data_IF_430316345933
#
_entry.id   IF_430316345933
#
_cell.length_a   1.000
_cell.length_b   1.000
_cell.length_c   1.000
_cell.angle_alpha   90.00
_cell.angle_beta   90.00
_cell.angle_gamma   90.00
#
_symmetry.space_group_name_H-M   'P 1'
#
loop_
_entity.id
_entity.type
_entity.pdbx_description
1 polymer ?
#
# COMPACT_ATOMS: atom_id res chain seq x y z
N UNK A 1 -16.27 50.35 23.90
CA UNK A 1 -17.12 49.88 23.38
C UNK A 1 -16.44 49.39 22.21
N UNK A 2 -15.91 50.42 21.60
CA UNK A 2 -14.76 50.63 20.04
C UNK A 2 -14.12 49.10 20.84
N UNK A 3 -13.11 49.38 21.38
CA UNK A 3 -11.72 48.92 21.60
C UNK A 3 -11.82 47.23 21.64
N UNK A 4 -13.16 47.04 22.91
CA UNK A 4 -13.24 45.21 23.00
C UNK A 4 -13.91 45.00 21.84
N UNK A 5 -14.45 45.09 20.63
CA UNK A 5 -14.93 45.15 19.76
C UNK A 5 -13.69 44.82 19.08
N UNK A 6 -13.07 45.94 18.89
CA UNK A 6 -11.83 45.96 18.02
C UNK A 6 -10.31 44.41 18.54
N UNK A 7 -10.30 44.11 19.80
CA UNK A 7 -9.93 42.71 20.66
C UNK A 7 -10.22 41.77 20.53
N UNK A 8 -11.82 41.44 20.09
CA UNK A 8 -12.60 40.78 19.42
C UNK A 8 -12.44 40.09 18.08
N UNK A 9 -12.64 41.58 17.14
CA UNK A 9 -12.44 41.31 15.81
C UNK A 9 -10.96 40.52 15.68
N UNK A 10 -9.56 41.50 16.19
CA UNK A 10 -7.90 40.43 16.33
C UNK A 10 -8.16 39.42 16.58
N UNK A 11 -8.88 38.79 18.01
CA UNK A 11 -8.55 37.44 18.29
C UNK A 11 -9.27 36.53 17.36
N UNK A 12 -10.62 37.05 16.71
CA UNK A 12 -11.08 36.28 16.16
C UNK A 12 -10.07 35.81 14.28
N UNK A 13 -9.47 36.94 14.10
CA UNK A 13 -8.55 36.80 13.14
C UNK A 13 -7.55 35.69 13.28
N UNK A 14 -7.15 36.00 14.45
CA UNK A 14 -5.85 35.45 14.80
C UNK A 14 -6.12 33.52 14.98
N UNK A 15 -7.63 33.20 14.99
CA UNK A 15 -8.03 31.91 15.23
C UNK A 15 -8.02 31.27 13.77
N UNK A 16 -9.14 32.19 13.05
CA UNK A 16 -9.39 32.12 12.09
C UNK A 16 -8.19 31.64 10.67
N UNK A 17 -6.94 32.40 11.41
CA UNK A 17 -5.66 32.41 10.31
C UNK A 17 -4.94 31.36 11.28
N UNK A 18 -4.96 30.77 12.20
CA UNK A 18 -4.60 29.90 13.13
C UNK A 18 -5.23 28.24 12.29
N UNK A 19 -6.57 27.90 12.34
CA UNK A 19 -7.96 27.84 11.68
C UNK A 19 -7.60 27.30 10.34
N UNK A 20 -6.99 28.24 9.84
CA UNK A 20 -6.68 28.38 8.02
C UNK A 20 -5.13 27.90 7.65
N UNK A 21 -4.35 28.23 8.79
CA UNK A 21 -3.22 27.28 8.80
C UNK A 21 -3.21 26.32 9.52
N UNK A 22 -3.98 25.84 9.97
CA UNK A 22 -4.67 24.22 10.54
C UNK A 22 -5.58 23.59 9.75
N UNK A 23 -5.23 24.12 8.44
CA UNK A 23 -6.66 23.73 7.45
C UNK A 23 -5.78 21.85 7.20
N UNK A 24 -6.95 21.36 8.07
CA UNK A 24 -6.19 19.93 7.70
C UNK A 24 -5.13 19.30 6.72
N UNK A 25 -4.09 18.81 7.00
CA UNK A 25 -2.59 18.33 6.91
C UNK A 25 -3.35 16.69 6.22
N UNK A 26 -4.46 16.82 5.36
CA UNK A 26 -5.35 15.69 4.73
C UNK A 26 -5.67 15.83 3.37
N UNK A 27 -4.54 16.89 2.82
CA UNK A 27 -4.36 16.98 1.09
C UNK A 27 -2.97 15.89 1.00
N UNK A 28 -3.19 14.51 1.11
CA UNK A 28 -1.77 14.59 0.28
C UNK A 28 -1.63 14.97 -1.38
N UNK A 29 -1.10 15.99 -1.12
CA UNK A 29 -0.57 16.32 -2.39
C UNK A 29 0.57 15.85 -3.38
N UNK A 30 0.08 15.08 -3.96
CA UNK A 30 0.84 13.67 -4.96
C UNK A 30 1.89 15.02 -5.47
N UNK A 31 3.12 15.21 -5.33
CA UNK A 31 4.03 16.17 -5.92
C UNK A 31 4.90 15.24 -6.75
N UNK A 32 5.10 15.59 -8.38
CA UNK A 32 5.72 15.04 -8.86
C UNK A 32 6.86 15.59 -9.11
N UNK A 33 8.03 15.26 -8.51
CA UNK A 33 9.65 15.17 -8.65
C UNK A 33 10.48 14.49 -9.65
N UNK A 34 10.59 14.92 -10.91
CA UNK A 34 10.66 14.31 -12.41
C UNK A 34 9.86 13.10 -12.68
N UNK A 35 10.78 11.85 -12.42
CA UNK A 35 9.94 10.46 -12.85
C UNK A 35 9.38 10.14 -11.81
N UNK A 36 9.41 10.50 -10.47
CA UNK A 36 8.86 10.01 -9.07
C UNK A 36 7.40 10.85 -8.21
N UNK A 37 7.04 10.06 -7.96
CA UNK A 37 5.71 10.81 -7.21
C UNK A 37 6.01 10.93 -5.78
N UNK A 38 6.27 11.96 -5.58
CA UNK A 38 6.27 12.33 -4.37
C UNK A 38 4.78 12.54 -3.28
N UNK A 39 4.46 11.48 -1.87
CA UNK A 39 3.76 12.19 -1.61
C UNK A 39 3.65 13.14 -0.63
N UNK A 40 3.38 13.94 -0.27
CA UNK A 40 3.38 15.52 0.75
C UNK A 40 2.78 14.44 2.40
N UNK A 41 3.45 14.82 3.12
CA UNK A 41 3.72 13.80 4.18
C UNK A 41 2.73 15.07 5.26
N UNK A 42 2.29 14.72 6.08
CA UNK A 42 1.75 15.78 7.11
C UNK A 42 2.83 15.70 8.62
N UNK A 43 3.57 16.61 8.37
CA UNK A 43 4.67 17.13 9.11
C UNK A 43 6.21 16.96 8.23
N UNK A 44 5.76 17.92 6.84
CA UNK A 44 6.85 18.61 6.13
C UNK A 44 7.67 17.26 5.19
N UNK A 45 7.30 15.97 5.57
CA UNK A 45 8.31 15.56 4.73
C UNK A 45 7.63 15.13 3.63
N UNK A 46 8.27 14.34 2.19
CA UNK A 46 7.82 14.37 1.05
C UNK A 46 8.54 12.89 0.83
N UNK A 47 6.99 11.71 0.86
CA UNK A 47 7.67 10.19 0.37
C UNK A 47 7.66 10.37 -1.10
N UNK A 48 9.17 10.34 -0.73
CA UNK A 48 9.40 9.65 -2.67
C UNK A 48 8.78 8.22 -3.28
N UNK A 49 8.12 8.50 -3.36
CA UNK A 49 7.36 6.81 -4.28
C UNK A 49 7.73 6.83 -5.53
N UNK A 50 8.85 6.32 -6.37
CA UNK A 50 9.79 6.51 -7.26
C UNK A 50 8.27 5.61 -8.16
N UNK A 51 7.94 6.67 -9.61
CA UNK A 51 7.42 5.11 -10.51
C UNK A 51 8.57 5.35 -11.33
N UNK A 52 9.75 5.76 -10.93
CA UNK A 52 10.91 5.42 -11.86
C UNK A 52 11.19 3.99 -12.75
N UNK A 53 11.23 4.02 -13.47
CA UNK A 53 12.16 3.26 -14.40
C UNK A 53 13.25 2.60 -13.46
N UNK A 54 13.65 1.20 -13.07
CA UNK A 54 14.36 0.86 -12.22
C UNK A 54 15.78 1.91 -13.36
N UNK A 55 16.85 2.12 -12.18
CA UNK A 55 17.75 2.51 -12.87
C UNK A 55 18.55 1.42 -12.73
N UNK A 56 19.45 0.91 -13.61
CA UNK A 56 19.96 -0.66 -13.16
C UNK A 56 21.12 -0.41 -13.51
N UNK A 57 22.60 -0.28 -12.36
CA UNK A 57 23.78 -0.38 -12.75
C UNK A 57 24.23 -1.53 -11.78
N UNK A 58 24.39 -2.81 -12.17
CA UNK A 58 24.81 -4.41 -11.87
C UNK A 58 24.00 -5.10 -11.65
N UNK A 59 24.20 -6.35 -12.19
CA UNK A 59 23.91 -7.63 -12.66
C UNK A 59 22.63 -8.39 -12.59
N UNK A 60 22.00 -8.80 -13.07
CA UNK A 60 20.64 -9.09 -13.68
C UNK A 60 20.18 -9.39 -12.12
N UNK A 61 18.93 -8.80 -11.32
CA UNK A 61 18.24 -9.61 -10.34
C UNK A 61 18.16 -10.71 -10.40
N UNK A 62 17.77 -11.42 -11.66
CA UNK A 62 17.03 -12.51 -11.96
C UNK A 62 17.72 -13.69 -11.83
N UNK A 63 19.76 -13.28 -11.62
CA UNK A 63 20.36 -14.30 -10.86
C UNK A 63 20.19 -14.31 -10.02
N UNK A 64 20.31 -13.35 -8.77
CA UNK A 64 19.79 -13.46 -7.68
C UNK A 64 18.79 -14.38 -7.27
N UNK A 65 17.92 -14.20 -7.94
CA UNK A 65 16.72 -14.74 -7.50
C UNK A 65 16.89 -16.57 -7.75
N UNK A 66 17.50 -16.67 -8.76
CA UNK A 66 17.93 -18.04 -8.83
C UNK A 66 18.83 -18.76 -8.28
N UNK A 67 19.65 -17.82 -7.65
CA UNK A 67 20.78 -18.72 -6.71
C UNK A 67 20.47 -18.00 -5.59
N UNK A 68 18.99 -17.35 -4.53
CA UNK A 68 18.80 -17.17 -3.62
C UNK A 68 18.57 -18.19 -2.42
N UNK A 69 18.61 -19.44 -2.87
CA UNK A 69 18.27 -20.23 -1.97
C UNK A 69 19.80 -21.24 -1.82
N UNK A 70 20.77 -21.09 -2.83
CA UNK A 70 22.19 -21.48 -2.77
C UNK A 70 23.04 -20.39 -1.77
N UNK A 71 22.77 -19.31 -1.52
CA UNK A 71 23.37 -18.34 -1.11
C UNK A 71 22.63 -17.21 -0.08
N UNK A 72 22.71 -17.79 0.53
CA UNK A 72 22.59 -16.76 2.50
C UNK A 72 23.62 -16.13 2.44
N UNK A 73 23.77 -15.63 1.48
CA UNK A 73 25.56 -14.66 1.33
C UNK A 73 24.66 -13.31 1.31
N UNK A 74 25.32 -12.43 2.01
CA UNK A 74 25.22 -10.99 2.33
C UNK A 74 25.48 -10.13 0.94
N UNK A 75 26.25 -10.80 -0.05
CA UNK A 75 26.05 -10.29 -1.72
C UNK A 75 25.11 -10.27 -2.25
N UNK A 76 24.35 -11.17 -2.73
CA UNK A 76 23.07 -10.60 -3.44
C UNK A 76 22.48 -9.69 -2.40
N UNK A 77 22.47 -9.70 -1.18
CA UNK A 77 21.58 -8.66 -0.42
C UNK A 77 21.47 -6.87 -0.83
N UNK A 78 22.97 -6.66 -1.07
CA UNK A 78 24.12 -5.66 -1.33
C UNK A 78 23.08 -4.75 -2.65
N UNK A 79 22.70 -5.07 -2.93
CA UNK A 79 21.98 -4.46 -4.07
C UNK A 79 20.54 -4.72 -4.29
N UNK A 80 19.66 -5.25 -3.83
CA UNK A 80 18.30 -5.13 -3.22
C UNK A 80 17.27 -4.02 -3.31
N UNK A 81 16.81 -3.30 -4.39
CA UNK A 81 15.88 -2.03 -4.30
C UNK A 81 15.09 -2.92 -2.53
N UNK A 82 15.03 -1.65 -2.07
CA UNK A 82 14.13 -1.82 -0.65
C UNK A 82 13.17 -0.40 -0.42
N UNK A 83 12.90 -0.37 -1.63
CA UNK A 83 11.97 0.65 -1.73
C UNK A 83 10.48 0.08 -1.75
N UNK A 84 9.45 1.04 -1.26
CA UNK A 84 7.83 0.69 -1.75
C UNK A 84 7.74 1.57 -3.05
N UNK A 85 6.67 1.06 -3.61
CA UNK A 85 6.56 1.61 -4.91
C UNK A 85 5.12 1.38 -4.88
N UNK A 86 4.52 2.83 -5.78
CA UNK A 86 3.04 2.40 -6.10
C UNK A 86 3.40 2.44 -7.51
N UNK A 87 2.65 1.77 -7.98
CA UNK A 87 2.31 1.02 -9.52
C UNK A 87 0.89 1.06 -9.97
N UNK A 88 0.90 1.93 -11.67
CA UNK A 88 -0.34 1.82 -12.03
C UNK A 88 -0.88 -0.08 -12.51
N UNK A 89 -2.20 -0.17 -12.44
CA UNK A 89 -2.39 -1.35 -13.16
C UNK A 89 -3.91 -1.45 -13.65
N UNK A 90 -4.22 -2.26 -14.47
CA UNK A 90 -5.43 -2.00 -15.10
C UNK A 90 -6.97 -2.11 -14.67
N UNK A 91 -6.70 -1.80 -12.65
CA UNK A 91 -8.02 -2.53 -12.13
C UNK A 91 -8.51 -1.31 -11.99
N UNK A 92 -10.44 -1.47 -12.51
CA UNK A 92 -11.12 -0.72 -12.55
C UNK A 92 -12.04 -0.74 -11.41
N UNK A 93 -12.86 -0.01 -11.03
CA UNK A 93 -13.59 0.54 -9.69
C UNK A 93 -15.01 -0.25 -9.94
N UNK A 94 -15.59 -0.97 -11.31
CA UNK A 94 -16.28 -1.87 -11.52
C UNK A 94 -15.89 -3.43 -10.96
N UNK A 95 -14.83 -3.67 -10.64
CA UNK A 95 -14.19 -4.65 -10.86
C UNK A 95 -14.18 -5.18 -9.48
N UNK A 96 -13.32 -3.89 -9.10
CA UNK A 96 -13.26 -3.81 -7.93
C UNK A 96 -14.31 -4.21 -6.81
N UNK A 97 -15.35 -3.63 -7.39
CA UNK A 97 -16.97 -3.58 -6.93
C UNK A 97 -17.20 -4.86 -7.11
N UNK A 98 -17.38 -5.69 -7.81
CA UNK A 98 -18.01 -7.21 -8.15
C UNK A 98 -16.79 -8.11 -6.81
N UNK A 99 -15.81 -7.80 -7.35
CA UNK A 99 -14.52 -8.60 -5.99
C UNK A 99 -15.30 -8.08 -4.49
N UNK A 100 -15.46 -6.89 -3.97
CA UNK A 100 -15.76 -6.38 -2.66
C UNK A 100 -17.34 -6.98 -2.53
N UNK A 101 -17.91 -7.62 -3.53
CA UNK A 101 -19.62 -7.99 -3.73
C UNK A 101 -19.51 -9.63 -3.16
N UNK A 102 -18.52 -10.26 -3.68
CA UNK A 102 -18.03 -11.67 -3.76
C UNK A 102 -17.53 -12.02 -2.16
N UNK A 103 -16.76 -11.25 -1.79
CA UNK A 103 -16.16 -11.30 -0.54
C UNK A 103 -17.15 -10.94 0.77
N UNK A 104 -17.91 -10.18 0.45
CA UNK A 104 -19.24 -9.69 1.07
C UNK A 104 -20.70 -10.87 1.21
N UNK A 105 -20.27 -11.60 0.13
CA UNK A 105 -21.45 -12.93 -0.08
C UNK A 105 -20.74 -14.32 0.50
N UNK A 106 -19.41 -13.94 0.55
CA UNK A 106 -18.58 -15.10 0.85
C UNK A 106 -18.70 -15.17 2.46
N UNK A 107 -18.21 -13.84 3.07
CA UNK A 107 -18.20 -13.92 4.65
C UNK A 107 -16.66 -13.41 4.98
N UNK A 108 -16.59 -12.87 6.13
CA UNK A 108 -14.91 -13.24 6.73
C UNK A 108 -14.52 -13.61 7.54
N UNK A 109 -13.70 -13.96 7.78
CA UNK A 109 -12.73 -14.53 8.97
C UNK A 109 -11.96 -13.90 9.59
N UNK A 110 -11.46 -14.12 11.08
CA UNK A 110 -10.27 -13.67 11.65
C UNK A 110 -9.38 -14.68 12.17
N UNK A 111 -9.40 -15.99 11.58
CA UNK A 111 -9.29 -16.96 11.91
C UNK A 111 -7.56 -17.58 11.07
N UNK A 112 -7.57 -16.38 10.18
CA UNK A 112 -6.27 -17.28 9.35
C UNK A 112 -5.00 -16.81 9.69
N UNK A 113 -4.76 -15.18 10.34
CA UNK A 113 -3.19 -14.68 10.91
C UNK A 113 -3.28 -14.79 12.44
N UNK A 114 -3.07 -15.74 12.91
CA UNK A 114 -2.83 -15.94 14.42
C UNK A 114 -1.91 -14.55 15.08
N UNK A 115 -1.63 -14.46 14.43
CA UNK A 115 0.04 -13.64 14.90
C UNK A 115 -0.56 -11.93 14.81
N UNK A 116 -0.96 -11.77 13.13
CA UNK A 116 -1.56 -10.30 13.17
C UNK A 116 -2.47 -10.69 12.22
N UNK A 117 -3.60 -10.92 13.80
CA UNK A 117 -5.20 -11.27 12.83
C UNK A 117 -6.06 -9.65 12.22
N UNK A 118 -6.29 -10.01 10.87
CA UNK A 118 -6.79 -9.36 9.60
C UNK A 118 -8.31 -10.66 9.95
N UNK A 119 -9.22 -9.15 9.28
CA UNK A 119 -10.58 -9.51 9.13
C UNK A 119 -10.73 -10.04 7.39
N UNK A 120 -10.20 -11.42 7.09
CA UNK A 120 -10.33 -11.43 5.68
C UNK A 120 -11.11 -12.51 4.86
N UNK A 121 -10.81 -12.68 3.42
CA UNK A 121 -11.09 -14.04 2.77
C UNK A 121 -9.96 -14.36 1.87
N UNK A 122 -9.74 -15.74 1.44
CA UNK A 122 -8.80 -16.12 0.65
C UNK A 122 -9.53 -15.38 -0.90
N UNK A 123 -9.02 -15.70 -1.65
CA UNK A 123 -9.36 -15.24 -3.17
C UNK A 123 -9.49 -16.41 -3.78
N UNK A 124 -8.79 -17.67 -3.49
CA UNK A 124 -9.26 -18.86 -3.55
C UNK A 124 -10.81 -19.57 -3.88
N UNK A 125 -11.49 -18.77 -2.62
CA UNK A 125 -12.42 -19.45 -1.76
C UNK A 125 -13.77 -18.28 -2.70
N UNK A 126 -13.75 -17.30 -3.32
CA UNK A 126 -14.37 -16.22 -3.79
C UNK A 126 -14.85 -16.99 -5.40
N UNK A 127 -15.97 -17.27 -5.92
CA UNK A 127 -16.31 -17.41 -7.32
C UNK A 127 -15.84 -16.24 -8.54
N UNK A 128 -15.22 -15.31 -8.23
CA UNK A 128 -14.36 -14.55 -9.13
C UNK A 128 -13.08 -15.08 -9.11
N UNK A 129 -12.51 -15.63 -8.24
CA UNK A 129 -10.94 -16.26 -7.75
C UNK A 129 -9.70 -16.27 -9.33
N UNK A 130 -10.78 -17.22 -9.96
CA UNK A 130 -10.01 -17.16 -11.26
C UNK A 130 -9.44 -15.93 -11.29
N UNK A 131 -10.42 -14.97 -12.23
CA UNK A 131 -10.43 -13.45 -12.63
C UNK A 131 -9.19 -13.07 -11.54
N UNK A 132 -9.49 -12.73 -10.60
CA UNK A 132 -8.29 -11.86 -9.66
C UNK A 132 -7.15 -12.88 -10.07
N UNK A 133 -6.59 -13.99 -9.78
CA UNK A 133 -5.62 -14.42 -10.01
C UNK A 133 -5.00 -14.57 -11.87
N UNK A 134 -5.79 -14.31 -12.63
CA UNK A 134 -5.72 -13.90 -14.08
C UNK A 134 -4.75 -11.98 -14.34
N UNK A 135 -5.56 -11.31 -13.70
CA UNK A 135 -5.34 -10.16 -13.35
C UNK A 135 -4.14 -9.79 -12.54
N UNK A 136 -3.89 -10.71 -11.53
CA UNK A 136 -2.48 -10.16 -10.82
C UNK A 136 -1.51 -11.36 -11.68
N UNK A 137 -0.88 -11.89 -12.46
CA UNK A 137 -0.34 -12.64 -13.16
C UNK A 137 -0.02 -11.07 -14.11
N UNK A 138 -0.69 -10.57 -15.21
CA UNK A 138 -1.26 -9.94 -15.91
C UNK A 138 -0.26 -8.59 -15.38
N UNK A 139 -1.15 -7.82 -14.36
CA UNK A 139 -0.82 -6.68 -13.80
C UNK A 139 -0.13 -6.44 -13.02
N UNK A 140 -0.37 -7.62 -11.78
CA UNK A 140 0.11 -6.47 -10.50
C UNK A 140 1.65 -7.72 -10.54
N UNK A 141 1.92 -8.98 -10.78
CA UNK A 141 3.47 -9.63 -10.59
C UNK A 141 4.04 -8.99 -11.59
N UNK A 142 3.41 -8.90 -13.10
CA UNK A 142 4.40 -7.85 -14.10
C UNK A 142 4.97 -6.41 -13.71
N UNK A 143 4.55 -5.83 -12.95
CA UNK A 143 4.90 -4.61 -12.21
C UNK A 143 5.17 -4.64 -11.47
N UNK A 144 5.62 -5.62 -10.45
CA UNK A 144 6.90 -5.97 -9.39
C UNK A 144 8.15 -6.51 -10.06
N UNK A 145 7.61 -7.36 -10.97
CA UNK A 145 8.67 -7.71 -11.53
C UNK A 145 9.80 -6.47 -12.94
N UNK A 146 9.00 -5.34 -13.08
CA UNK A 146 9.88 -4.34 -13.78
C UNK A 146 10.17 -3.44 -12.82
N UNK A 147 9.31 -3.31 -11.45
CA UNK A 147 10.36 -1.84 -10.49
C UNK A 147 11.16 -2.63 -9.99
N UNK A 148 11.64 -3.84 -9.93
CA UNK A 148 12.14 -4.35 -8.84
C UNK A 148 13.47 -5.07 -9.95
N UNK A 149 13.37 -4.99 -11.16
CA UNK A 149 14.33 -5.82 -12.15
C UNK A 149 14.46 -7.29 -12.04
N UNK A 150 13.40 -7.83 -11.98
CA UNK A 150 12.67 -9.75 -11.99
C UNK A 150 12.23 -9.69 -13.32
N UNK A 151 12.74 -10.64 -13.53
CA UNK A 151 11.64 -11.63 -14.79
C UNK A 151 10.98 -12.34 -13.95
N UNK A 152 9.31 -12.34 -14.17
CA UNK A 152 7.81 -12.57 -13.67
C UNK A 152 8.19 -13.57 -13.32
N UNK A 153 8.87 -14.28 -14.34
CA UNK A 153 8.29 -16.01 -14.33
C UNK A 153 9.17 -16.89 -12.90
N UNK A 154 10.02 -15.91 -12.50
CA UNK A 154 10.64 -16.32 -11.02
C UNK A 154 9.89 -15.77 -10.03
N UNK A 155 8.79 -14.86 -10.47
CA UNK A 155 7.67 -14.52 -9.09
C UNK A 155 6.64 -15.81 -9.11
N UNK A 156 6.16 -15.81 -8.28
CA UNK A 156 4.80 -16.74 -7.28
C UNK A 156 4.25 -16.23 -6.67
N UNK A 157 2.92 -16.72 -6.94
CA UNK A 157 1.90 -15.98 -5.93
C UNK A 157 2.01 -17.20 -4.75
N UNK A 158 2.33 -16.66 -3.73
CA UNK A 158 2.01 -17.90 -2.45
C UNK A 158 1.10 -17.60 -1.47
N UNK A 159 0.33 -16.33 -1.41
CA UNK A 159 -1.23 -16.14 -0.69
C UNK A 159 -1.80 -14.67 -1.28
N UNK A 160 -2.66 -14.96 -1.62
CA UNK A 160 -4.05 -13.59 -1.68
C UNK A 160 -5.20 -14.09 -1.04
N UNK A 161 -5.54 -12.68 -0.49
CA UNK A 161 -6.85 -12.72 -0.05
C UNK A 161 -7.22 -10.94 0.25
N UNK A 162 -8.88 -10.80 0.23
CA UNK A 162 -9.46 -9.65 0.71
C UNK A 162 -9.33 -9.24 1.83
N UNK A 163 -8.75 -8.26 2.42
CA UNK A 163 -8.75 -7.55 3.84
C UNK A 163 -10.02 -6.71 3.83
N UNK A 164 -10.70 -7.06 4.88
CA UNK A 164 -11.38 -5.43 5.43
C UNK A 164 -11.14 -4.93 6.77
N UNK A 165 -10.64 -3.58 6.85
CA UNK A 165 -10.87 -2.58 7.64
C UNK A 165 -12.31 -1.86 7.92
N UNK A 166 -12.57 -1.57 8.87
CA UNK A 166 -13.76 -0.95 9.52
C UNK A 166 -13.17 -0.61 11.46
N UNK A 167 -14.76 -0.56 11.53
CA UNK A 167 -14.56 0.19 13.09
C UNK A 167 -13.89 -0.80 14.21
N UNK A 168 -14.52 -1.89 13.64
CA UNK A 168 -14.35 -2.82 14.56
C UNK A 168 -12.89 -3.77 14.69
N UNK A 169 -12.50 -3.49 13.13
CA UNK A 169 -10.81 -4.34 12.84
C UNK A 169 -10.14 -2.50 12.32
N UNK A 170 -10.06 -1.58 12.68
CA UNK A 170 -9.59 -0.43 11.92
C UNK A 170 -8.47 -0.45 11.44
N UNK A 171 -7.00 -1.27 11.81
CA UNK A 171 -6.13 -1.28 11.48
C UNK A 171 -4.99 -2.58 11.19
N UNK A 172 -4.09 -2.68 11.37
CA UNK A 172 -3.04 -3.63 11.52
C UNK A 172 -1.97 -3.04 12.09
N UNK A 173 -1.46 -4.01 12.92
CA UNK A 173 0.17 -3.33 13.56
C UNK A 173 0.76 -3.95 12.65
N UNK A 174 2.42 -2.68 13.22
CA UNK A 174 3.43 -3.02 12.57
C UNK A 174 4.15 -4.43 12.62
N UNK A 175 4.48 -5.14 11.23
CA UNK A 175 5.11 -6.82 11.40
C UNK A 175 6.05 -6.46 9.83
N UNK A 176 6.42 -7.52 9.90
CA UNK A 176 6.98 -8.09 8.29
C UNK A 176 6.24 -9.02 7.91
N UNK A 177 6.28 -8.90 6.50
CA UNK A 177 6.12 -10.55 6.03
C UNK A 177 6.73 -11.56 5.54
N UNK A 178 6.26 -12.57 5.25
CA UNK A 178 6.86 -13.68 5.44
C UNK A 178 7.08 -13.96 3.58
N UNK A 179 7.01 -13.05 2.85
CA UNK A 179 7.25 -12.87 1.22
C UNK A 179 8.59 -12.47 0.75
N UNK A 180 9.40 -12.64 0.01
CA UNK A 180 9.97 -11.93 -0.74
C UNK A 180 9.26 -10.18 -1.38
N UNK A 181 8.19 -10.72 -1.71
CA UNK A 181 7.41 -9.13 -1.85
C UNK A 181 6.21 -9.27 -1.99
N UNK A 182 5.49 -8.36 -1.14
CA UNK A 182 4.35 -8.20 -1.21
C UNK A 182 3.27 -6.59 -1.79
N UNK A 183 2.41 -6.94 -2.30
CA UNK A 183 1.38 -5.89 -2.74
C UNK A 183 -0.02 -5.56 -1.74
N UNK A 184 -0.26 -4.42 -1.68
CA UNK A 184 -1.63 -4.23 -1.48
C UNK A 184 -2.14 -3.37 -2.62
N UNK A 185 -3.45 -3.70 -2.99
CA UNK A 185 -4.17 -2.73 -4.22
C UNK A 185 -5.33 -2.33 -3.25
N UNK A 186 -6.00 -1.25 -3.63
CA UNK A 186 -7.00 -0.84 -2.87
C UNK A 186 -8.38 -1.04 -3.45
N UNK A 187 -9.68 -1.48 -3.40
CA UNK A 187 -10.73 -1.96 -3.72
C UNK A 187 -11.49 -0.88 -3.98
N UNK A 188 -11.97 0.39 -3.05
CA UNK A 188 -12.62 1.50 -2.62
C UNK A 188 -12.11 2.89 -2.15
N UNK A 189 -12.46 3.56 -2.36
CA UNK A 189 -12.33 4.87 -1.71
C UNK A 189 -13.44 5.43 -0.93
N UNK A 190 -13.89 6.21 0.14
CA UNK A 190 -14.61 6.78 0.17
C UNK A 190 -14.43 6.64 2.11
N UNK A 191 -13.47 6.22 2.91
CA UNK A 191 -13.16 6.39 3.71
C UNK A 191 -12.24 7.24 4.63
N UNK A 192 -11.98 7.36 5.61
CA UNK A 192 -11.09 8.45 6.35
C UNK A 192 -10.00 7.78 7.21
N UNK A 193 -8.92 7.86 7.21
CA UNK A 193 -7.80 7.35 7.43
C UNK A 193 -6.93 6.29 6.62
N UNK A 194 -6.33 5.56 6.83
CA UNK A 194 -5.71 3.93 6.45
C UNK A 194 -4.72 4.06 5.97
N UNK A 195 -4.57 3.17 4.85
CA UNK A 195 -3.49 3.25 4.23
C UNK A 195 -2.48 1.77 4.85
N UNK A 196 -1.31 1.87 3.94
CA UNK A 196 0.03 0.97 4.79
C UNK A 196 0.42 1.59 4.86
N UNK A 197 0.97 1.96 6.72
CA UNK A 197 1.92 2.68 7.49
C UNK A 197 3.33 1.62 7.16
N UNK A 198 4.87 2.53 6.99
CA UNK A 198 6.08 2.25 6.66
C UNK A 198 6.76 2.92 8.01
N UNK A 199 7.27 2.21 8.77
CA UNK A 199 8.00 2.76 10.03
C UNK A 199 9.20 3.27 9.48
N UNK A 200 10.11 2.99 8.74
CA UNK A 200 11.23 3.60 8.03
C UNK A 200 11.06 5.36 7.03
N UNK A 201 9.63 5.35 7.31
CA UNK A 201 9.21 6.59 6.64
C UNK A 201 8.68 7.44 7.66
N UNK A 202 7.97 6.83 8.73
CA UNK A 202 6.89 7.20 10.12
C UNK A 202 5.61 7.93 9.19
N UNK A 203 5.17 7.26 7.93
CA UNK A 203 4.06 7.81 7.15
C UNK A 203 3.77 6.49 6.37
N UNK A 204 2.18 6.95 6.22
CA UNK A 204 0.91 6.19 5.55
C UNK A 204 1.26 6.20 4.18
N UNK A 205 1.19 5.34 3.10
CA UNK A 205 0.89 5.34 1.63
C UNK A 205 -0.40 4.86 1.67
N UNK A 206 -1.47 5.65 0.67
CA UNK A 206 -2.24 5.28 0.27
C UNK A 206 -2.54 5.40 -1.24
N UNK A 207 -2.86 4.33 -1.84
CA UNK A 207 -2.69 4.14 -3.05
C UNK A 207 -4.30 4.09 -3.80
N UNK A 208 -4.60 4.79 -5.32
CA UNK A 208 -6.50 4.48 -5.35
C UNK A 208 -6.32 3.45 -5.53
N UNK A 209 -7.48 3.34 -5.97
CA UNK A 209 -8.20 2.46 -6.78
C UNK A 209 -7.34 2.60 -8.49
N UNK A 210 -7.14 1.43 -8.64
CA UNK A 210 -6.47 1.31 -10.10
C UNK A 210 -4.41 1.31 -10.17
N UNK A 211 -4.29 1.32 -8.63
CA UNK A 211 -2.89 1.53 -8.26
C UNK A 211 -2.43 0.65 -7.25
N UNK A 212 -1.75 -0.16 -7.52
CA UNK A 212 -0.39 -0.92 -6.03
C UNK A 212 -0.09 -0.58 -5.64
N UNK A 213 0.29 -0.95 -4.40
CA UNK A 213 1.47 -0.26 -2.98
C UNK A 213 2.32 -2.13 -3.32
N UNK A 214 3.39 -1.75 -3.84
CA UNK A 214 4.09 -3.07 -3.76
C UNK A 214 5.68 -2.63 -3.11
N UNK A 215 6.46 -4.14 -2.09
CA UNK A 215 7.34 -3.87 -1.08
C UNK A 215 7.61 -4.85 -1.34
N UNK A 216 9.25 -5.05 -0.77
CA UNK A 216 9.63 -6.43 0.28
C UNK A 216 9.24 -6.56 0.95
N UNK A 217 8.98 -7.87 1.35
CA UNK A 217 8.02 -8.40 2.46
C UNK A 217 8.63 -8.18 4.09
N UNK A 218 9.79 -7.75 3.56
CA UNK A 218 10.77 -7.60 4.80
C UNK A 218 10.96 -6.34 5.52
N UNK A 219 10.35 -4.95 4.79
CA UNK A 219 10.05 -3.77 5.51
C UNK A 219 9.22 -3.90 6.20
N UNK A 220 8.85 -3.26 7.43
CA UNK A 220 7.99 -3.02 8.62
C UNK A 220 6.76 -2.17 8.19
N UNK A 221 6.02 -2.80 8.25
CA UNK A 221 5.06 -1.87 7.80
C UNK A 221 3.53 -2.61 8.72
N UNK A 222 2.63 -1.69 8.39
CA UNK A 222 0.99 -2.64 9.02
C UNK A 222 0.18 -1.41 8.35
N UNK A 223 -1.13 -1.74 8.67
CA UNK A 223 -2.65 -1.13 8.56
C UNK A 223 -2.78 0.20 9.54
N UNK A 224 -2.83 1.46 8.42
CA UNK A 224 -3.57 2.42 9.29
C UNK A 224 -4.22 2.58 9.69
N UNK A 225 -5.04 2.76 10.80
CA UNK A 225 -6.26 3.21 11.21
C UNK A 225 -7.46 3.46 10.59
N UNK A 226 -8.26 3.13 10.18
CA UNK A 226 -9.34 3.54 9.33
C UNK A 226 -10.48 4.28 10.61
N UNK A 227 -10.71 5.63 10.41
CA UNK A 227 -11.32 6.16 11.48
C UNK A 227 -12.79 6.69 11.15
N UNK A 228 -13.54 6.61 9.64
CA UNK A 228 -14.65 6.61 9.23
C UNK A 228 -15.05 5.85 7.87
N UNK A 229 -15.97 5.12 7.87
CA UNK A 229 -16.10 4.24 6.77
C UNK A 229 -15.78 2.83 6.66
N UNK A 230 -15.48 1.99 5.33
CA UNK A 230 -14.83 0.58 5.39
C UNK A 230 -13.75 0.87 4.37
N UNK A 231 -12.73 0.15 4.44
CA UNK A 231 -11.58 -0.14 3.99
C UNK A 231 -11.33 -1.42 2.86
N UNK A 232 -11.90 -1.48 2.06
CA UNK A 232 -11.48 -3.11 1.23
C UNK A 232 -10.12 -2.91 0.45
N UNK A 233 -9.07 -4.32 0.85
CA UNK A 233 -7.70 -4.02 0.21
C UNK A 233 -7.64 -5.33 0.27
N UNK A 234 -7.22 -5.93 -1.07
CA UNK A 234 -6.53 -7.34 -1.84
C UNK A 234 -4.97 -7.21 -1.72
N UNK A 235 -4.40 -8.13 -0.56
CA UNK A 235 -3.05 -8.39 0.01
C UNK A 235 -2.69 -9.53 -0.69
N UNK A 236 -1.53 -9.40 -1.19
CA UNK A 236 -0.74 -11.10 -1.93
C UNK A 236 0.32 -10.82 -1.72
N UNK A 237 0.93 -12.02 -1.09
CA UNK A 237 2.56 -12.67 -0.93
C UNK A 237 3.45 -12.76 -2.46
N UNK A 238 4.29 -12.94 -2.42
CA UNK A 238 5.19 -12.92 -3.58
C UNK A 238 6.19 -14.08 -2.70
N UNK A 239 6.54 -15.37 -3.60
CA UNK A 239 8.09 -15.93 -3.87
C UNK A 239 8.52 -16.31 -4.87
N UNK A 240 10.12 -16.52 -4.72
CA UNK A 240 10.90 -16.56 -6.13
C UNK A 240 10.11 -18.79 -5.98
N UNK A 241 10.73 -18.96 -7.50
CA UNK A 241 9.82 -19.96 -7.70
C UNK A 241 11.22 -20.76 -7.64
#
# INVERSE_FOLDING_TARGET
MHLFLAFILALLYVIMSALAAARPLLREETITVGASIGVALSGGGVLVVDRAEPKFGAKPRAWCAQHARAAKTDQCWRGVDRRAYVVETALDRAVAKRWIAAAEAHGWTTMRHHRHPTRDVPVSLLDVGAAVFEFLERDVISAVAGVYGLDAKYLSLNDCFLVKYDRDHPGLETHVDGSEYSFSLPLNDGFVGGGTFFEYLGASVRPRVGEALVHPGDLKHGGAPVLQGVRYVLVGFLKYK
#
